data_IF_751319086646
#
_entry.id   IF_751319086646
#
_cell.length_a   1.000
_cell.length_b   1.000
_cell.length_c   1.000
_cell.angle_alpha   90.00
_cell.angle_beta   90.00
_cell.angle_gamma   90.00
#
_symmetry.space_group_name_H-M   'P 1'
#
loop_
_entity.id
_entity.type
_entity.pdbx_description
1 polymer ?
#
# COMPACT_ATOMS: atom_id res chain seq x y z
N UNK A 1 -21.37 6.47 15.83
CA UNK A 1 -21.24 6.27 14.56
C UNK A 1 -20.66 5.14 13.86
N UNK A 2 -21.76 4.91 12.63
CA UNK A 2 -21.74 3.43 12.50
C UNK A 2 -20.85 3.27 11.17
N UNK A 3 -19.66 2.77 11.25
CA UNK A 3 -18.43 2.95 10.29
C UNK A 3 -19.35 1.10 9.50
N UNK A 4 -19.67 1.87 8.16
CA UNK A 4 -20.19 1.18 7.24
C UNK A 4 -18.78 0.65 6.13
N UNK A 5 -18.56 -0.70 6.17
CA UNK A 5 -17.46 -1.46 5.41
C UNK A 5 -17.07 -0.84 4.03
N UNK A 6 -16.16 -0.22 3.99
CA UNK A 6 -15.36 -0.19 2.78
C UNK A 6 -14.76 -1.70 2.26
N UNK A 7 -16.24 -2.31 1.28
CA UNK A 7 -15.67 -3.18 0.94
C UNK A 7 -14.98 -3.12 -0.29
N UNK A 8 -13.78 -3.30 -0.40
CA UNK A 8 -12.88 -3.23 -1.76
C UNK A 8 -12.57 -4.34 -2.37
N UNK A 9 -13.61 -4.61 -2.66
CA UNK A 9 -14.02 -5.99 -4.14
C UNK A 9 -13.98 -5.90 -5.05
N UNK A 10 -12.95 -6.84 -5.80
CA UNK A 10 -13.07 -6.98 -7.43
C UNK A 10 -13.99 -7.77 -7.71
N UNK A 11 -14.93 -7.49 -8.32
CA UNK A 11 -16.32 -7.77 -8.98
C UNK A 11 -16.79 -9.01 -8.38
N UNK A 12 -17.81 -9.20 -7.25
CA UNK A 12 -18.60 -10.52 -7.30
C UNK A 12 -19.89 -10.54 -7.98
N UNK A 13 -19.65 -11.37 -9.20
CA UNK A 13 -20.79 -11.37 -10.33
C UNK A 13 -22.00 -12.13 -9.21
N UNK A 14 -22.81 -11.36 -9.53
CA UNK A 14 -24.50 -12.34 -9.27
C UNK A 14 -24.78 -12.75 -8.36
N UNK A 15 -24.81 -12.26 -7.08
CA UNK A 15 -26.14 -12.35 -5.85
C UNK A 15 -27.93 -12.42 -6.44
N UNK A 16 -28.79 -13.32 -6.22
CA UNK A 16 -29.76 -12.87 -6.29
C UNK A 16 -30.79 -11.40 -6.06
N UNK A 17 -31.58 -10.64 -6.67
CA UNK A 17 -31.64 -9.55 -6.73
C UNK A 17 -32.57 -9.12 -5.19
N UNK A 18 -32.66 -9.85 -3.89
CA UNK A 18 -33.62 -9.80 -2.72
C UNK A 18 -32.51 -9.54 -1.88
N UNK A 19 -31.48 -10.10 -2.48
CA UNK A 19 -30.06 -9.73 -1.25
C UNK A 19 -29.77 -8.54 -1.26
N UNK A 20 -29.53 -7.50 -1.89
CA UNK A 20 -28.70 -6.52 -1.42
C UNK A 20 -29.12 -5.55 -0.52
N UNK A 21 -30.11 -6.01 0.05
CA UNK A 21 -30.54 -5.16 1.24
C UNK A 21 -29.28 -4.27 2.25
N UNK A 22 -28.36 -4.61 2.34
CA UNK A 22 -27.06 -4.45 3.11
C UNK A 22 -26.12 -3.32 2.15
N UNK A 23 -25.94 -3.55 0.89
CA UNK A 23 -25.14 -2.77 0.28
C UNK A 23 -25.95 -0.74 0.27
N UNK A 24 -25.46 0.03 1.20
CA UNK A 24 -25.72 1.63 0.92
C UNK A 24 -26.07 2.30 -0.11
N UNK A 25 -27.33 2.52 -0.07
CA UNK A 25 -27.95 3.38 -1.18
C UNK A 25 -27.45 4.67 -1.32
N UNK A 26 -26.39 5.32 -1.04
CA UNK A 26 -25.88 6.27 -0.76
C UNK A 26 -24.09 6.05 -1.45
N UNK A 27 -23.97 4.89 -2.24
CA UNK A 27 -22.92 4.39 -2.69
C UNK A 27 -22.97 4.83 -4.07
N UNK A 28 -20.94 5.05 -4.35
CA UNK A 28 -21.49 5.87 -5.44
C UNK A 28 -21.49 5.84 -7.09
N UNK A 29 -21.54 4.51 -7.23
CA UNK A 29 -22.16 3.92 -8.34
C UNK A 29 -23.56 2.99 -8.57
N UNK A 30 -24.21 3.80 -7.79
CA UNK A 30 -25.31 2.96 -7.57
C UNK A 30 -26.38 3.54 -8.77
N UNK A 31 -26.88 2.42 -9.60
CA UNK A 31 -27.68 2.54 -10.70
C UNK A 31 -29.08 1.99 -10.57
N UNK A 32 -29.96 1.25 -11.58
CA UNK A 32 -30.66 1.00 -11.38
C UNK A 32 -30.38 -0.24 -10.53
N UNK A 33 -29.51 -0.75 -10.22
CA UNK A 33 -28.93 -1.84 -8.81
C UNK A 33 -28.12 -1.41 -8.33
N UNK A 34 -28.17 -1.25 -7.18
CA UNK A 34 -27.31 -1.36 -5.71
C UNK A 34 -25.83 -1.65 -6.23
N UNK A 35 -24.76 -0.85 -6.05
CA UNK A 35 -23.57 -1.63 -6.73
C UNK A 35 -22.79 -1.24 -5.32
N UNK A 36 -21.71 -2.10 -4.83
CA UNK A 36 -20.93 -2.14 -3.45
C UNK A 36 -19.57 -1.61 -3.93
N UNK A 37 -19.13 -0.70 -5.22
CA UNK A 37 -18.21 -0.50 -4.95
C UNK A 37 -18.11 1.07 -4.31
N UNK A 38 -16.98 1.48 -4.06
CA UNK A 38 -16.77 2.90 -3.08
C UNK A 38 -15.40 3.58 -4.14
N UNK A 39 -14.64 2.67 -4.59
CA UNK A 39 -13.55 3.57 -5.27
C UNK A 39 -12.83 2.42 -6.24
N UNK A 40 -12.49 2.48 -7.36
CA UNK A 40 -11.45 2.00 -8.52
C UNK A 40 -10.43 2.27 -8.65
N UNK A 41 -9.58 1.79 -9.65
CA UNK A 41 -8.38 1.91 -10.49
C UNK A 41 -7.19 1.53 -9.29
N UNK A 42 -7.42 0.21 -8.54
CA UNK A 42 -5.94 -0.20 -7.81
C UNK A 42 -5.51 -1.40 -8.18
N UNK A 43 -4.57 -1.80 -7.66
CA UNK A 43 -3.95 -2.92 -7.79
C UNK A 43 -4.36 -4.00 -6.76
N UNK A 44 -2.77 -4.06 -5.88
CA UNK A 44 -3.20 -4.95 -5.01
C UNK A 44 -3.41 -4.38 -3.64
N UNK A 45 -4.55 -3.79 -3.09
CA UNK A 45 -4.76 -3.11 -1.77
C UNK A 45 -4.63 -3.96 -0.74
N UNK A 46 -3.35 -3.63 0.00
CA UNK A 46 -3.79 -4.42 1.53
C UNK A 46 -3.96 -4.39 2.76
N UNK A 47 -3.50 -2.67 2.87
CA UNK A 47 -4.11 -1.89 4.00
C UNK A 47 -4.57 -0.81 4.23
N UNK A 48 -5.63 -0.92 5.36
CA UNK A 48 -6.93 0.25 5.45
C UNK A 48 -6.96 0.47 7.01
N UNK A 49 -7.07 2.33 7.01
CA UNK A 49 -6.90 2.30 8.14
C UNK A 49 -8.05 4.00 8.21
N UNK A 50 -8.59 4.03 9.33
CA UNK A 50 -9.57 5.14 9.30
C UNK A 50 -8.95 5.71 10.53
N UNK A 51 -8.96 7.24 10.72
CA UNK A 51 -8.77 8.18 11.30
C UNK A 51 -8.92 9.24 11.20
N UNK A 52 -9.15 10.51 12.37
CA UNK A 52 -9.87 11.57 12.42
C UNK A 52 -8.78 12.37 12.68
N UNK A 53 -8.23 13.18 11.95
CA UNK A 53 -7.00 14.06 12.09
C UNK A 53 -7.72 15.25 12.37
N UNK A 54 -7.03 16.07 13.38
CA UNK A 54 -7.92 17.58 13.49
C UNK A 54 -9.31 17.59 13.25
N UNK A 55 -9.89 16.77 13.26
CA UNK A 55 -11.47 16.80 13.25
C UNK A 55 -11.88 16.29 11.61
N UNK A 56 -11.42 16.13 10.77
CA UNK A 56 -10.80 15.06 9.66
C UNK A 56 -11.15 14.19 9.58
N UNK A 57 -12.30 13.06 9.16
CA UNK A 57 -11.92 11.88 9.26
C UNK A 57 -11.58 11.71 7.44
N UNK A 58 -10.24 10.36 7.74
CA UNK A 58 -9.57 9.92 6.76
C UNK A 58 -9.97 8.63 6.63
N UNK A 59 -9.48 8.10 5.41
CA UNK A 59 -9.64 6.35 5.51
C UNK A 59 -8.02 6.58 4.64
N UNK A 60 -7.37 5.82 5.13
CA UNK A 60 -5.92 5.58 4.29
C UNK A 60 -5.57 4.08 4.38
N UNK A 61 -4.78 4.28 3.05
CA UNK A 61 -4.69 2.85 2.31
C UNK A 61 -3.20 2.51 1.89
N UNK A 62 -2.71 1.46 1.78
CA UNK A 62 -1.79 1.24 1.20
C UNK A 62 -1.60 -0.14 0.07
N UNK A 63 -1.41 0.12 -0.59
CA UNK A 63 -1.25 -0.79 -2.19
C UNK A 63 0.28 -1.15 -2.86
N UNK A 64 0.24 -2.35 -3.22
CA UNK A 64 1.19 -3.22 -4.22
C UNK A 64 1.34 -2.31 -5.23
N UNK A 65 1.98 -1.76 -5.45
CA UNK A 65 2.58 -1.75 -7.70
C UNK A 65 2.81 -2.81 -8.26
N UNK A 66 3.59 -2.48 -9.83
CA UNK A 66 3.60 -3.62 -10.15
C UNK A 66 5.40 -3.91 -9.90
N UNK A 67 5.81 -3.03 -10.78
CA UNK A 67 7.59 -3.05 -10.98
C UNK A 67 8.11 -2.35 -9.75
N UNK A 68 7.42 -1.22 -9.52
CA UNK A 68 8.04 -0.14 -8.41
C UNK A 68 6.59 0.53 -8.00
N UNK A 69 6.47 1.80 -7.36
CA UNK A 69 5.27 2.69 -7.00
C UNK A 69 4.42 1.81 -6.78
N UNK A 70 5.02 1.31 -5.38
CA UNK A 70 3.92 0.99 -4.21
C UNK A 70 3.60 2.11 -3.53
N UNK A 71 1.88 2.17 -3.37
CA UNK A 71 1.46 3.10 -2.93
C UNK A 71 0.56 3.85 -1.68
N UNK A 72 0.65 5.05 -1.09
CA UNK A 72 -0.04 5.03 0.20
C UNK A 72 -1.61 6.13 -0.60
N UNK A 73 -2.63 5.74 -0.25
CA UNK A 73 -3.64 6.05 -0.82
C UNK A 73 -4.76 6.78 0.26
N UNK A 74 -5.25 7.98 -0.03
CA UNK A 74 -6.41 8.73 0.72
C UNK A 74 -7.72 8.42 0.27
N UNK A 75 -8.48 7.58 0.47
CA UNK A 75 -9.72 6.98 0.24
C UNK A 75 -11.21 8.11 -0.02
N UNK A 76 -11.26 8.08 -1.51
CA UNK A 76 -12.11 9.30 -1.64
C UNK A 76 -13.25 8.37 -2.33
N UNK A 77 -14.71 9.10 -1.90
CA UNK A 77 -15.91 8.33 -2.91
C UNK A 77 -16.00 8.76 -4.21
N UNK A 78 -16.22 7.34 -4.79
CA UNK A 78 -16.15 7.44 -6.15
C UNK A 78 -14.86 7.63 -7.06
N UNK A 79 -14.23 8.11 -6.30
CA UNK A 79 -12.54 8.06 -7.37
C UNK A 79 -11.80 6.80 -8.15
N UNK A 80 -10.73 7.09 -8.87
CA UNK A 80 -10.25 6.32 -9.38
C UNK A 80 -9.05 6.71 -9.04
N UNK A 81 -8.26 5.57 -8.36
CA UNK A 81 -6.59 5.57 -8.17
C UNK A 81 -5.69 5.01 -9.23
N UNK A 82 -6.18 5.55 -10.85
CA UNK A 82 -5.37 5.15 -11.93
C UNK A 82 -5.10 3.71 -12.65
N UNK A 83 -4.78 2.72 -11.45
CA UNK A 83 -4.23 1.57 -12.18
C UNK A 83 -5.75 0.69 -13.18
N UNK A 84 -5.10 -0.09 -14.48
CA UNK A 84 -3.60 -0.16 -14.68
C UNK A 84 -2.79 0.76 -15.63
N UNK A 85 -4.22 1.69 -15.83
CA UNK A 85 -3.48 3.12 -16.65
C UNK A 85 -2.50 3.97 -16.57
N UNK A 86 -2.49 4.37 -14.54
CA UNK A 86 -1.30 5.14 -13.96
C UNK A 86 -1.12 4.61 -13.36
N UNK A 87 0.41 4.05 -12.73
CA UNK A 87 0.76 3.69 -11.77
C UNK A 87 1.75 4.20 -11.14
N UNK A 88 1.37 4.46 -9.46
CA UNK A 88 1.58 5.85 -9.11
C UNK A 88 1.04 7.19 -9.68
N UNK A 89 2.39 8.05 -9.89
CA UNK A 89 2.43 8.97 -10.34
C UNK A 89 2.22 9.20 -11.69
N UNK A 90 1.21 10.35 -11.98
CA UNK A 90 0.86 10.46 -14.05
C UNK A 90 2.39 11.19 -14.19
N UNK A 91 3.42 10.94 -14.07
CA UNK A 91 4.39 11.35 -14.18
C UNK A 91 5.43 10.97 -15.52
N UNK A 92 5.31 9.64 -16.20
CA UNK A 92 5.57 8.76 -17.44
C UNK A 92 6.52 8.13 -17.27
N UNK A 93 6.89 7.79 -15.93
CA UNK A 93 7.73 6.59 -16.15
C UNK A 93 7.36 5.04 -16.45
N UNK A 94 6.04 4.88 -16.62
CA UNK A 94 5.80 3.85 -17.05
C UNK A 94 5.34 4.18 -18.73
N UNK A 95 5.49 5.16 -19.45
CA UNK A 95 4.68 5.47 -20.85
C UNK A 95 5.62 4.50 -21.68
N UNK A 96 5.04 3.64 -22.46
CA UNK A 96 5.56 2.91 -23.41
C UNK A 96 5.61 1.16 -22.81
N UNK A 97 5.15 1.08 -21.41
CA UNK A 97 5.15 -0.21 -20.54
C UNK A 97 4.15 -0.49 -20.39
N UNK A 98 3.68 -1.39 -19.11
CA UNK A 98 2.29 -2.01 -18.79
C UNK A 98 2.63 -2.54 -17.28
N UNK A 99 1.33 -2.75 -16.88
CA UNK A 99 1.13 -3.15 -15.33
C UNK A 99 1.54 -4.29 -15.13
N UNK A 100 2.37 -5.21 -15.85
CA UNK A 100 2.88 -6.57 -16.01
C UNK A 100 3.68 -6.22 -17.32
N UNK A 101 4.54 -7.18 -17.11
CA UNK A 101 5.70 -8.27 -18.51
C UNK A 101 5.74 -9.72 -18.45
N UNK A 102 5.96 -10.47 -18.90
CA UNK A 102 6.48 -11.99 -18.98
C UNK A 102 6.89 -12.27 -20.20
N UNK A 103 7.90 -13.74 -20.02
CA UNK A 103 8.24 -14.03 -20.89
C UNK A 103 7.79 -15.22 -21.40
N UNK A 104 6.31 -15.47 -21.86
CA UNK A 104 5.32 -16.29 -22.15
C UNK A 104 5.91 -15.76 -23.69
N UNK A 105 6.38 -16.65 -24.68
CA UNK A 105 6.26 -15.88 -26.09
C UNK A 105 4.68 -15.33 -27.09
N UNK A 106 3.85 -16.34 -26.31
CA UNK A 106 2.18 -16.28 -26.62
C UNK A 106 1.13 -15.40 -26.08
N UNK A 107 2.11 -14.35 -24.92
CA UNK A 107 1.54 -13.38 -24.17
C UNK A 107 1.32 -12.72 -25.03
N UNK A 108 -0.41 -11.71 -25.30
CA UNK A 108 -0.58 -10.94 -25.94
C UNK A 108 0.33 -9.52 -25.82
N UNK A 109 -0.05 -8.39 -26.73
CA UNK A 109 0.99 -6.98 -26.56
C UNK A 109 2.78 -6.85 -26.46
N UNK A 110 3.20 -5.89 -26.05
CA UNK A 110 4.55 -5.66 -26.54
C UNK A 110 5.14 -6.80 -25.19
N UNK A 111 5.17 -6.91 -24.09
CA UNK A 111 5.53 -6.89 -22.98
C UNK A 111 4.86 -8.20 -22.49
N UNK A 112 4.14 -9.39 -23.15
CA UNK A 112 3.15 -10.85 -23.67
C UNK A 112 2.54 -10.58 -22.32
N UNK A 113 1.82 -9.67 -21.69
CA UNK A 113 0.81 -9.36 -21.03
C UNK A 113 -0.54 -9.19 -21.19
N UNK A 114 -1.72 -9.71 -19.71
CA UNK A 114 -2.86 -8.81 -20.60
C UNK A 114 -3.15 -7.52 -19.82
N UNK A 115 -2.23 -6.83 -19.52
CA UNK A 115 -2.69 -5.56 -18.91
C UNK A 115 -2.15 -4.66 -20.29
N UNK A 116 -3.34 -3.69 -20.47
CA UNK A 116 -3.34 -2.83 -21.95
C UNK A 116 -1.81 -2.08 -21.63
N UNK A 117 -1.34 -1.14 -22.95
CA UNK A 117 -0.08 -0.73 -22.72
C UNK A 117 -0.65 0.47 -22.55
N UNK A 118 0.65 1.11 -21.48
CA UNK A 118 0.13 2.33 -21.05
C UNK A 118 1.25 3.28 -21.97
N UNK A 119 0.02 4.10 -23.24
CA UNK A 119 0.56 4.86 -23.94
C UNK A 119 1.40 6.23 -23.08
N UNK A 120 0.14 6.97 -22.32
CA UNK A 120 0.98 8.07 -22.07
C UNK A 120 0.11 8.16 -20.64
N UNK A 121 0.64 8.05 -19.36
CA UNK A 121 0.08 8.22 -18.37
C UNK A 121 -0.68 9.65 -18.09
N UNK A 122 -0.54 10.93 -18.65
CA UNK A 122 -0.80 12.27 -18.25
C UNK A 122 -1.87 12.37 -18.96
N UNK A 123 -2.08 11.92 -20.34
CA UNK A 123 -3.44 11.66 -21.18
C UNK A 123 -4.14 10.83 -20.67
N UNK A 124 -3.88 9.78 -20.06
CA UNK A 124 -5.12 8.69 -18.84
C UNK A 124 -5.49 9.31 -17.58
N UNK A 125 -4.53 9.67 -17.01
CA UNK A 125 -5.51 10.86 -15.33
C UNK A 125 -6.13 11.73 -16.21
N UNK A 126 -5.55 12.64 -17.54
CA UNK A 126 -6.67 13.71 -18.20
C UNK A 126 -8.14 12.77 -18.70
N UNK A 127 -7.80 11.61 -19.36
CA UNK A 127 -9.21 11.03 -19.71
C UNK A 127 -9.94 10.74 -18.80
N UNK A 128 -9.60 10.03 -17.24
CA UNK A 128 -10.42 9.70 -16.25
C UNK A 128 -10.83 11.15 -15.66
N UNK A 129 -9.97 12.11 -15.43
CA UNK A 129 -10.43 13.64 -15.33
C UNK A 129 -10.82 13.95 -14.20
N UNK A 130 -11.65 14.21 -13.35
CA UNK A 130 -12.19 14.93 -12.07
C UNK A 130 -11.91 13.70 -10.86
N UNK A 131 -12.45 12.65 -11.31
CA UNK A 131 -12.10 11.34 -10.42
C UNK A 131 -10.73 10.58 -10.40
N UNK A 132 -10.24 11.28 -11.08
CA UNK A 132 -8.42 10.95 -10.65
C UNK A 132 -7.47 11.28 -9.40
N UNK A 133 -6.95 10.56 -8.78
CA UNK A 133 -6.46 10.64 -7.64
C UNK A 133 -4.72 10.36 -7.83
N UNK A 134 -4.12 10.90 -7.18
CA UNK A 134 -2.40 10.43 -7.21
C UNK A 134 -2.66 10.16 -5.82
N UNK A 135 -1.72 9.31 -5.37
CA UNK A 135 -1.46 8.66 -4.29
C UNK A 135 -0.71 9.97 -3.37
N UNK A 136 -0.70 9.70 -1.90
CA UNK A 136 -0.34 10.32 -0.76
C UNK A 136 1.44 10.36 -0.89
N UNK A 137 1.70 9.31 -1.22
CA UNK A 137 3.27 8.84 -1.55
C UNK A 137 3.54 7.58 -2.20
N UNK A 138 4.52 7.69 -3.00
CA UNK A 138 5.06 6.37 -3.71
C UNK A 138 6.40 5.85 -2.89
N UNK A 139 6.46 4.29 -3.10
CA UNK A 139 7.65 3.63 -2.30
C UNK A 139 8.38 2.79 -3.54
N UNK A 140 8.87 3.08 -4.25
CA UNK A 140 9.51 4.67 -4.42
C UNK A 140 9.32 4.32 -6.11
N UNK A 141 9.15 5.59 -6.48
CA UNK A 141 8.94 5.84 -7.85
C UNK A 141 10.08 5.38 -9.05
N UNK A 142 10.59 4.65 -10.06
CA UNK A 142 11.34 4.67 -10.73
C UNK A 142 11.91 5.34 -11.99
N UNK A 143 12.89 5.39 -12.39
CA UNK A 143 13.34 6.10 -13.69
C UNK A 143 12.51 5.28 -14.93
N UNK A 144 12.06 6.09 -15.71
CA UNK A 144 11.42 5.21 -17.40
C UNK A 144 12.84 4.03 -18.06
N UNK A 145 14.34 4.57 -17.81
CA UNK A 145 15.36 4.00 -18.27
C UNK A 145 14.99 2.57 -17.31
N UNK A 146 15.46 3.14 -16.32
CA UNK A 146 15.65 1.54 -15.34
C UNK A 146 14.11 0.40 -15.65
N UNK A 147 12.94 1.31 -15.89
CA UNK A 147 11.72 0.24 -15.78
C UNK A 147 11.66 -0.45 -16.87
N UNK A 148 12.27 0.30 -18.34
CA UNK A 148 12.32 -0.23 -18.99
C UNK A 148 13.78 -1.10 -19.80
N UNK A 149 14.53 -0.83 -19.28
CA UNK A 149 15.65 -1.74 -19.23
C UNK A 149 15.32 -3.22 -18.47
N UNK A 150 14.57 -3.28 -17.20
CA UNK A 150 13.81 -4.27 -16.55
C UNK A 150 12.92 -5.09 -17.03
N UNK A 151 12.13 -4.47 -17.43
CA UNK A 151 11.26 -5.36 -19.03
C UNK A 151 11.75 -5.59 -19.73
N UNK A 152 12.68 -5.44 -20.64
CA UNK A 152 13.23 -6.02 -21.78
C UNK A 152 14.17 -6.87 -21.05
N UNK A 153 14.87 -7.24 -19.67
CA UNK A 153 15.28 -8.46 -19.52
C UNK A 153 14.16 -9.78 -18.87
N UNK A 154 12.73 -8.97 -17.79
CA UNK A 154 11.84 -9.89 -18.11
C UNK A 154 11.55 -10.83 -18.99
N UNK A 155 10.90 -10.09 -19.92
CA UNK A 155 10.77 -10.46 -21.18
C UNK A 155 11.65 -11.26 -21.37
N UNK A 156 13.08 -11.16 -22.05
CA UNK A 156 13.50 -12.26 -22.14
C UNK A 156 14.29 -13.49 -21.55
N UNK A 157 13.35 -13.76 -20.12
CA UNK A 157 13.14 -14.74 -19.21
C UNK A 157 14.48 -14.67 -17.84
N UNK A 158 14.89 -13.37 -17.75
CA UNK A 158 15.79 -13.20 -16.65
C UNK A 158 15.15 -12.56 -15.51
N UNK A 159 14.81 -13.84 -14.69
CA UNK A 159 13.63 -13.32 -13.42
C UNK A 159 14.13 -13.08 -12.64
N UNK A 160 15.72 -12.85 -11.78
CA UNK A 160 16.09 -12.87 -10.93
C UNK A 160 16.16 -11.29 -10.21
N UNK A 161 15.65 -10.37 -11.49
CA UNK A 161 16.22 -9.05 -11.53
C UNK A 161 14.99 -8.15 -10.41
N UNK A 162 15.84 -7.50 -9.56
CA UNK A 162 15.34 -6.89 -7.77
C UNK A 162 14.53 -6.02 -8.65
N UNK A 163 12.71 -5.09 -7.98
CA UNK A 163 11.97 -4.57 -8.13
C UNK A 163 12.22 -3.40 -7.03
N UNK A 164 12.29 -2.49 -7.64
CA UNK A 164 12.39 -1.21 -6.26
C UNK A 164 11.13 -1.12 -5.87
N UNK A 165 10.65 -1.93 -4.96
CA UNK A 165 9.24 -2.01 -4.21
C UNK A 165 9.48 -2.60 -2.62
N UNK A 166 8.46 -2.06 -1.64
CA UNK A 166 8.65 -2.74 -0.31
C UNK A 166 7.60 -3.50 0.09
N UNK A 167 6.43 -3.36 -1.10
CA UNK A 167 5.52 -4.48 -0.89
C UNK A 167 4.63 -4.46 0.73
N UNK A 168 3.97 -3.10 1.09
CA UNK A 168 3.49 -2.62 2.31
C UNK A 168 2.07 -3.56 2.22
N UNK A 169 2.29 -4.27 3.31
CA UNK A 169 1.31 -5.62 3.83
C UNK A 169 -0.18 -5.26 4.29
N UNK A 170 -0.08 -3.64 5.31
CA UNK A 170 -0.96 -3.06 6.37
C UNK A 170 -0.38 -1.54 6.21
N UNK A 171 -1.80 -1.14 7.23
CA UNK A 171 -1.23 0.44 7.35
C UNK A 171 -2.00 0.61 8.87
N UNK A 172 -1.21 1.43 9.88
CA UNK A 172 -2.19 1.62 10.80
C UNK A 172 -1.81 3.20 10.88
N UNK A 173 -2.59 4.25 11.44
CA UNK A 173 -2.55 5.75 11.87
C UNK A 173 -1.94 5.58 13.29
N UNK A 174 -1.10 6.31 13.85
CA UNK A 174 -0.64 6.66 15.18
C UNK A 174 -1.03 7.68 15.22
N UNK A 175 -1.98 8.05 16.72
CA UNK A 175 -2.46 9.33 16.81
C UNK A 175 -2.05 9.48 18.17
N UNK A 176 -1.71 8.87 18.92
CA UNK A 176 -0.87 8.73 20.52
C UNK A 176 -0.06 10.07 20.28
N UNK A 177 0.42 10.47 21.45
CA UNK A 177 1.70 10.99 21.95
C UNK A 177 2.59 10.20 22.79
N UNK A 178 2.72 9.69 22.84
CA UNK A 178 3.19 8.45 23.98
C UNK A 178 4.57 8.45 23.46
N UNK A 179 4.46 8.05 22.29
CA UNK A 179 6.36 8.11 21.50
C UNK A 179 6.21 9.64 21.10
N UNK A 180 7.19 10.22 21.09
CA UNK A 180 7.56 11.43 21.25
C UNK A 180 7.77 11.59 19.43
N UNK A 181 7.19 12.44 19.23
CA UNK A 181 7.42 12.65 17.47
C UNK A 181 6.90 12.10 16.28
N UNK A 182 6.03 10.74 17.29
CA UNK A 182 5.29 9.66 16.52
C UNK A 182 3.55 10.23 15.75
N UNK A 183 3.20 11.13 16.92
CA UNK A 183 1.84 11.82 16.45
C UNK A 183 1.53 12.17 15.55
N UNK A 184 0.68 11.64 14.48
CA UNK A 184 0.15 11.98 13.04
C UNK A 184 0.73 11.63 12.37
N UNK A 185 1.04 10.14 12.14
CA UNK A 185 2.04 9.22 11.31
C UNK A 185 1.17 7.81 10.56
N UNK A 186 1.54 7.80 9.76
CA UNK A 186 1.28 6.32 9.05
C UNK A 186 2.50 5.56 9.86
N UNK A 187 1.88 3.94 9.89
CA UNK A 187 2.34 3.36 10.50
C UNK A 187 2.61 1.46 8.74
N UNK A 188 3.30 1.16 8.54
CA UNK A 188 3.63 0.66 7.14
C UNK A 188 4.26 -0.99 7.35
N UNK A 189 4.18 -1.77 7.79
CA UNK A 189 4.81 -2.63 8.15
C UNK A 189 5.11 -3.69 6.26
N UNK A 190 6.03 -3.88 6.12
CA UNK A 190 6.82 -3.88 4.75
C UNK A 190 7.17 -5.86 4.53
N UNK A 191 6.76 -6.41 3.62
CA UNK A 191 7.03 -7.99 3.12
C UNK A 191 8.25 -7.94 3.02
N UNK A 192 8.93 -7.12 2.33
CA UNK A 192 9.84 -6.77 1.78
C UNK A 192 10.93 -6.26 2.37
N UNK A 193 12.28 -6.89 2.23
CA UNK A 193 13.55 -6.08 3.12
C UNK A 193 13.05 -5.87 4.48
N UNK A 194 11.75 -6.17 5.43
CA UNK A 194 11.66 -6.90 6.57
C UNK A 194 11.25 -5.07 7.32
N UNK A 195 10.68 -4.38 7.38
CA UNK A 195 10.81 -2.89 8.31
C UNK A 195 9.43 -2.63 8.51
N UNK A 196 9.22 -2.07 9.69
CA UNK A 196 8.47 -0.57 9.63
C UNK A 196 8.54 1.10 9.23
N UNK A 197 7.92 0.96 7.98
CA UNK A 197 8.34 2.38 7.86
C UNK A 197 7.22 3.67 8.35
N UNK A 198 7.55 4.39 9.30
CA UNK A 198 7.02 5.20 9.16
C UNK A 198 6.74 6.71 8.06
N UNK A 199 5.50 7.05 7.70
CA UNK A 199 5.44 8.30 7.16
C UNK A 199 4.73 9.09 7.97
N UNK A 200 5.30 10.77 8.20
CA UNK A 200 4.94 11.47 8.93
C UNK A 200 3.90 12.25 7.79
N UNK A 201 2.52 12.89 8.59
CA UNK A 201 2.15 13.42 8.24
C UNK A 201 1.76 14.87 8.73
N UNK A 202 1.17 15.78 7.64
CA UNK A 202 1.26 17.00 8.51
C UNK A 202 0.00 17.21 9.47
N UNK A 203 -0.34 18.57 9.48
CA UNK A 203 -1.06 19.08 10.56
C UNK A 203 -2.68 18.80 10.21
N UNK A 204 -2.74 18.19 8.98
CA UNK A 204 -4.14 18.41 8.30
C UNK A 204 -4.67 17.09 8.40
N UNK A 205 -3.60 15.91 8.04
CA UNK A 205 -3.70 14.90 7.87
C UNK A 205 -3.64 14.83 6.38
N UNK A 206 -3.38 15.00 5.26
CA UNK A 206 -3.95 15.01 3.93
C UNK A 206 -1.86 15.27 2.83
N UNK A 207 -1.07 15.13 3.82
CA UNK A 207 0.01 15.05 3.03
C UNK A 207 1.24 14.73 4.19
N UNK A 208 2.12 13.76 3.63
CA UNK A 208 3.53 13.36 3.78
C UNK A 208 4.38 14.72 3.90
N UNK A 209 5.25 15.18 5.74
CA UNK A 209 5.99 15.60 5.77
C UNK A 209 7.19 15.55 6.24
N UNK A 210 8.32 15.42 6.03
CA UNK A 210 9.77 15.20 6.54
C UNK A 210 10.31 13.84 5.72
N UNK A 211 11.31 12.85 6.55
CA UNK A 211 11.81 12.01 5.80
C UNK A 211 10.70 11.20 5.99
N UNK A 212 10.75 9.63 5.16
CA UNK A 212 10.63 8.45 5.42
C UNK A 212 11.55 7.94 6.26
N UNK A 213 11.23 7.38 7.81
CA UNK A 213 11.54 6.68 8.77
C UNK A 213 11.61 5.07 8.72
N UNK A 214 12.53 4.34 8.70
CA UNK A 214 12.60 2.95 8.79
C UNK A 214 12.78 2.37 10.06
N UNK A 215 11.54 1.45 10.83
CA UNK A 215 12.38 1.03 12.31
C UNK A 215 12.22 0.00 12.07
N UNK A 216 13.00 -1.02 12.93
CA UNK A 216 12.59 -2.81 13.56
C UNK A 216 13.10 -3.72 11.95
N UNK A 217 13.98 -2.97 11.11
CA UNK A 217 14.54 -3.16 9.92
C UNK A 217 15.31 -4.88 11.14
N UNK A 218 14.59 -6.23 9.79
CA UNK A 218 14.95 -7.37 10.66
C UNK A 218 15.01 -8.17 9.12
N UNK A 219 15.15 -9.40 8.70
CA UNK A 219 14.45 -10.20 8.06
C UNK A 219 13.47 -10.88 7.48
N UNK A 220 12.19 -10.76 8.83
CA UNK A 220 11.00 -10.97 9.08
C UNK A 220 10.09 -10.20 8.10
N UNK A 221 9.02 -11.30 7.44
CA UNK A 221 7.83 -10.29 6.96
C UNK A 221 7.37 -9.55 7.39
N UNK A 222 7.24 -8.67 7.71
CA UNK A 222 5.84 -8.11 9.39
C UNK A 222 4.54 -7.84 7.99
N UNK A 223 3.77 -8.69 8.19
CA UNK A 223 2.37 -8.73 7.68
C UNK A 223 1.35 -7.94 8.72
N UNK A 224 1.34 -7.77 9.14
CA UNK A 224 0.48 -6.73 10.09
C UNK A 224 0.75 -5.82 11.09
N UNK A 225 0.10 -5.04 11.51
CA UNK A 225 0.45 -4.19 12.68
C UNK A 225 -0.77 -3.76 14.08
N UNK A 226 -0.81 -3.91 14.77
CA UNK A 226 -1.37 -3.53 15.86
C UNK A 226 -0.60 -2.46 17.04
N UNK A 227 -1.30 -1.21 17.51
CA UNK A 227 -1.17 -0.53 18.52
C UNK A 227 -2.06 -0.82 19.57
N UNK A 228 -1.29 -0.56 20.92
CA UNK A 228 -1.63 -0.72 22.02
C UNK A 228 -2.38 0.38 22.04
N UNK A 229 -3.74 0.76 23.49
CA UNK A 229 -4.55 2.11 23.32
C UNK A 229 -3.61 2.75 24.33
N UNK A 230 -2.90 2.62 24.71
CA UNK A 230 -1.74 3.45 25.48
C UNK A 230 -1.07 3.81 24.32
N UNK A 231 -0.84 3.60 23.33
CA UNK A 231 0.35 4.06 21.98
C UNK A 231 1.46 3.65 22.23
N UNK A 232 2.64 2.43 23.01
CA UNK A 232 3.34 2.28 24.37
C UNK A 232 3.97 1.21 23.42
N UNK A 233 3.06 0.53 23.14
CA UNK A 233 3.03 -0.82 22.29
C UNK A 233 3.06 -0.68 21.09
N UNK A 234 3.76 -1.79 19.84
CA UNK A 234 3.54 -1.92 18.60
C UNK A 234 3.38 -3.49 18.39
N UNK A 235 2.56 -4.15 17.83
CA UNK A 235 2.52 -5.39 17.37
C UNK A 235 2.74 -5.50 16.55
N UNK A 236 3.65 -6.20 15.54
CA UNK A 236 3.96 -6.89 14.26
C UNK A 236 3.33 -8.44 13.89
N UNK A 237 2.76 -8.63 13.16
CA UNK A 237 2.56 -9.86 12.76
C UNK A 237 3.51 -10.33 12.12
N UNK A 238 4.20 -11.73 11.84
CA UNK A 238 5.32 -12.09 10.77
C UNK A 238 4.77 -12.94 9.94
N UNK A 239 4.51 -12.87 9.11
CA UNK A 239 4.44 -14.37 7.49
C UNK A 239 5.37 -15.37 7.98
N UNK A 240 4.12 -16.66 8.43
CA UNK A 240 4.48 -17.92 8.32
C UNK A 240 5.53 -18.33 6.97
N UNK A 241 5.51 -17.98 5.73
CA UNK A 241 6.41 -17.68 4.88
C UNK A 241 7.32 -16.76 4.68
N UNK A 242 8.78 -17.31 3.96
CA UNK A 242 9.59 -17.09 4.14
C UNK A 242 9.69 -16.60 2.28
N UNK A 243 8.65 -16.37 1.73
CA UNK A 243 8.93 -16.36 -0.05
C UNK A 243 7.73 -15.50 -0.32
N UNK A 244 8.38 -14.54 -1.43
CA UNK A 244 7.42 -13.53 -1.84
C UNK A 244 7.56 -14.08 -3.55
N UNK A 245 6.50 -13.64 -4.54
CA UNK A 245 5.88 -13.41 -5.27
C UNK A 245 6.86 -12.73 -6.28
N UNK A 246 7.31 -11.89 -5.75
CA UNK A 246 8.40 -10.73 -6.57
C UNK A 246 10.23 -11.37 -5.93
N UNK A 247 11.03 -11.17 -7.03
CA UNK A 247 12.38 -11.20 -6.51
C UNK A 247 12.81 -9.97 -5.28
N UNK A 248 13.28 -10.52 -4.60
CA UNK A 248 13.87 -9.16 -3.74
C UNK A 248 15.40 -10.55 -3.25
N UNK A 249 16.86 -10.16 -3.48
CA UNK A 249 17.64 -10.40 -2.87
C UNK A 249 17.57 -10.30 -1.35
N UNK A 250 16.87 -9.60 -0.98
CA UNK A 250 16.77 -9.34 0.44
C UNK A 250 15.90 -10.77 1.36
N UNK A 251 15.44 -11.12 0.36
CA UNK A 251 13.89 -12.48 0.89
C UNK A 251 15.31 -13.38 2.16
N UNK A 252 15.15 -13.86 3.14
CA UNK A 252 15.40 -14.45 4.18
C UNK A 252 15.32 -16.37 3.29
N UNK A 253 16.32 -16.99 3.39
CA UNK A 253 16.52 -18.07 3.05
C UNK A 253 16.31 -18.90 4.91
N UNK A 254 16.13 -18.03 5.95
CA UNK A 254 16.31 -18.15 7.17
C UNK A 254 15.30 -17.18 8.34
N UNK A 255 14.31 -16.85 8.19
CA UNK A 255 13.44 -16.39 9.60
C UNK A 255 13.66 -17.21 11.02
N UNK A 256 13.74 -16.40 11.63
CA UNK A 256 13.91 -16.83 13.32
C UNK A 256 12.38 -16.73 13.31
N UNK A 257 11.64 -15.82 13.27
CA UNK A 257 10.01 -16.05 14.11
C UNK A 257 9.24 -16.07 12.67
N UNK A 258 9.33 -16.99 12.34
CA UNK A 258 7.78 -17.55 11.12
C UNK A 258 6.07 -17.70 12.20
N UNK A 259 5.60 -16.73 11.70
CA UNK A 259 4.14 -16.85 12.25
C UNK A 259 3.95 -16.44 13.50
N UNK A 260 5.02 -15.77 14.14
CA UNK A 260 4.60 -15.15 15.31
C UNK A 260 4.45 -13.51 15.06
N UNK A 261 3.97 -13.33 16.54
CA UNK A 261 3.76 -11.45 16.92
C UNK A 261 5.17 -11.07 17.58
N UNK A 262 5.19 -9.88 17.35
CA UNK A 262 6.65 -9.47 17.72
C UNK A 262 6.14 -8.29 18.43
N UNK A 263 6.65 -8.00 19.80
CA UNK A 263 6.24 -6.66 20.64
C UNK A 263 7.12 -6.15 20.86
N UNK A 264 6.86 -4.65 20.23
CA UNK A 264 8.04 -4.02 20.15
C UNK A 264 7.29 -3.04 21.49
N UNK A 265 7.99 -2.59 22.59
CA UNK A 265 7.78 -1.28 23.53
C UNK A 265 8.52 -0.41 24.08
N UNK A 266 7.74 0.56 23.63
CA UNK A 266 8.55 2.00 24.04
C UNK A 266 9.11 2.07 25.20
N UNK A 267 10.61 2.49 25.94
CA UNK A 267 11.11 2.23 27.15
C UNK A 267 11.38 3.87 27.76
N UNK A 268 10.94 4.91 26.75
CA UNK A 268 11.13 6.37 26.82
C UNK A 268 12.83 6.76 25.82
N UNK A 269 13.24 8.06 26.22
CA UNK A 269 14.43 8.59 25.33
C UNK A 269 15.45 7.82 26.21
N UNK A 270 16.91 8.24 25.84
CA UNK A 270 17.95 7.63 26.59
C UNK A 270 17.99 8.79 27.09
N UNK A 271 17.98 8.84 28.33
CA UNK A 271 18.34 9.67 29.15
C UNK A 271 17.03 10.13 29.84
N UNK A 272 16.22 9.30 30.12
CA UNK A 272 14.91 9.53 30.78
C UNK A 272 15.35 8.36 31.99
N UNK A 273 15.66 7.03 31.45
CA UNK A 273 15.60 5.89 31.97
C UNK A 273 16.95 5.34 32.96
N UNK A 274 16.45 7.13 34.24
CA UNK A 274 17.55 7.41 35.32
C UNK A 274 16.69 6.83 36.46
N UNK A 275 16.39 6.44 37.57
CA UNK A 275 15.83 5.95 38.83
C UNK A 275 14.69 5.48 38.95
N UNK A 276 14.29 4.51 38.11
CA UNK A 276 13.38 3.84 38.76
C UNK A 276 13.07 2.22 38.44
N UNK A 277 14.15 1.39 39.03
CA UNK A 277 13.87 0.28 39.47
C UNK A 277 13.43 -0.92 38.26
N UNK A 278 14.45 -1.69 37.81
CA UNK A 278 14.36 -2.89 37.05
C UNK A 278 14.04 -3.90 38.09
N UNK A 279 12.92 -4.98 38.33
CA UNK A 279 13.15 -6.11 38.91
C UNK A 279 13.84 -7.11 37.87
#
# INVERSE_FOLDING_TARGET
MRVKYCVLIRSLTRMPASTNKWIPNDNPFNATTQNAVWTYGHRNPQGLAYAVINGTGYLYESEHGPFSDDEVNIIEKGKNYGHPLVIGYADGNYDGLAAGVSNHPDGPGKWHTAYPLIVNEKDNAKTIGADYRDPLITLYPNSKGFLNDLFSKLSAGQGDQQWPSEAPSSIAVYTSTAIPGWKNSLLLPTLKGGKLIRLKLNAAGDKIEGDTICYFKGRERYRDIALSPDGRKIYLAVDSSAVSSGPSKANPKQVSYRGCIIEYHYVGQAGEMDNKKRP
#
